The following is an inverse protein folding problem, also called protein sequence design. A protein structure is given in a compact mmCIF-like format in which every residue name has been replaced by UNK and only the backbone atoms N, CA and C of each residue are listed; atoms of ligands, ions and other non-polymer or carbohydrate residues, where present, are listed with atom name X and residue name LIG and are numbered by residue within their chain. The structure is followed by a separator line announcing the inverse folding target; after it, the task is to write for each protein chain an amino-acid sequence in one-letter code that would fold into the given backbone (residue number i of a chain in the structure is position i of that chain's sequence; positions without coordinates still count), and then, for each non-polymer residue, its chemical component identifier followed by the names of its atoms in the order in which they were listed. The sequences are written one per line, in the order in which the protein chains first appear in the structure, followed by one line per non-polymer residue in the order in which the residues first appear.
data_IF_494506411596
#
_entry.id   IF_494506411596
#
_cell.length_a   1.000
_cell.length_b   1.000
_cell.length_c   1.000
_cell.angle_alpha   90.00
_cell.angle_beta   90.00
_cell.angle_gamma   90.00
#
_symmetry.space_group_name_H-M   'P 1'
#
loop_
_entity.id
_entity.type
_entity.pdbx_description
1 polymer ?
#
# COMPACT_ATOMS: atom_id res chain seq x y z
N UNK A 1 7.84 20.70 3.16
CA UNK A 1 8.82 19.79 2.75
C UNK A 1 8.70 18.55 4.25
N UNK A 2 8.56 19.29 5.45
CA UNK A 2 8.19 18.57 6.82
C UNK A 2 7.24 17.47 6.50
N UNK A 3 5.92 17.74 5.64
CA UNK A 3 4.78 17.10 5.43
C UNK A 3 4.88 15.90 4.69
N UNK A 4 5.91 16.33 3.37
CA UNK A 4 6.46 15.02 2.76
C UNK A 4 7.34 14.04 3.50
N UNK A 5 8.01 14.72 4.75
CA UNK A 5 9.15 13.83 5.20
C UNK A 5 8.20 12.75 6.27
N UNK A 6 7.25 13.61 6.80
CA UNK A 6 6.20 12.46 7.79
C UNK A 6 5.52 11.69 6.74
N UNK A 7 5.18 11.85 5.91
CA UNK A 7 4.15 10.91 4.43
C UNK A 7 4.86 10.26 4.47
N UNK A 8 6.24 9.81 3.79
CA UNK A 8 7.32 8.93 3.47
C UNK A 8 7.52 7.87 4.70
N UNK A 9 8.07 8.80 6.31
CA UNK A 9 8.16 7.87 7.12
C UNK A 9 7.16 6.77 7.48
N UNK A 10 5.83 7.29 7.22
CA UNK A 10 4.53 6.57 7.92
C UNK A 10 4.69 5.41 6.45
N UNK A 11 4.93 5.62 5.25
CA UNK A 11 4.70 4.63 4.08
C UNK A 11 6.02 3.50 4.27
N UNK A 12 6.97 4.05 4.73
CA UNK A 12 8.22 3.23 5.14
C UNK A 12 8.39 2.44 6.37
N UNK A 13 7.81 3.07 7.67
CA UNK A 13 7.98 2.30 8.64
C UNK A 13 6.83 0.91 9.03
N UNK A 14 5.93 0.95 7.95
CA UNK A 14 4.97 0.21 7.63
C UNK A 14 4.72 -1.07 7.34
N UNK A 15 4.99 -2.35 8.18
CA UNK A 15 5.18 -3.65 7.29
C UNK A 15 4.06 -4.33 6.24
N UNK A 16 4.63 -4.41 5.18
CA UNK A 16 3.86 -5.25 4.13
C UNK A 16 4.68 -5.97 3.28
N UNK A 17 5.10 -7.10 3.23
CA UNK A 17 6.04 -7.71 2.54
C UNK A 17 4.60 -8.32 1.17
N UNK A 18 4.94 -9.20 0.55
CA UNK A 18 4.22 -9.67 -1.05
C UNK A 18 3.04 -10.60 -0.33
N UNK A 19 2.19 -10.64 -0.32
CA UNK A 19 0.83 -11.15 0.26
C UNK A 19 0.07 -10.62 1.30
N UNK A 20 1.37 -9.97 1.79
CA UNK A 20 0.53 -9.33 3.39
C UNK A 20 0.70 -7.83 3.73
N UNK A 21 -0.09 -7.21 2.40
CA UNK A 21 -0.23 -5.66 2.50
C UNK A 21 -1.02 -4.59 3.39
N UNK A 22 -1.75 -5.76 3.87
CA UNK A 22 -3.28 -4.87 4.53
C UNK A 22 -2.63 -3.94 4.96
N UNK A 23 -1.53 -3.81 6.00
CA UNK A 23 -1.65 -2.59 6.95
C UNK A 23 -1.02 -1.40 5.90
N UNK A 24 -0.43 -1.74 5.16
CA UNK A 24 0.12 -0.64 4.18
C UNK A 24 -0.97 0.10 3.32
N UNK A 25 -1.93 -1.05 2.92
CA UNK A 25 -3.18 -0.43 2.38
C UNK A 25 -4.09 0.14 3.08
N UNK A 26 -4.33 -0.24 4.32
CA UNK A 26 -4.96 0.63 5.08
C UNK A 26 -4.49 2.07 5.05
N UNK A 27 -3.34 2.34 5.40
CA UNK A 27 -2.69 3.93 5.66
C UNK A 27 -2.84 4.54 4.75
N UNK A 28 -2.61 4.04 2.97
CA UNK A 28 -2.62 4.34 2.01
C UNK A 28 -4.01 4.56 1.61
N UNK A 29 -4.92 3.58 2.22
CA UNK A 29 -6.65 4.47 2.36
C UNK A 29 -6.97 5.94 2.84
N UNK A 30 -6.34 5.70 3.88
CA UNK A 30 -6.59 7.37 4.68
C UNK A 30 -5.81 8.60 3.86
N UNK A 31 -4.62 8.22 2.80
CA UNK A 31 -4.57 9.11 2.08
C UNK A 31 -4.97 9.48 1.06
N UNK A 32 -5.37 8.17 0.14
CA UNK A 32 -6.42 8.71 -0.55
C UNK A 32 -7.52 9.18 -0.96
N UNK A 33 -8.08 8.76 0.18
CA UNK A 33 -9.70 9.40 0.66
C UNK A 33 -9.50 10.48 0.44
N UNK A 34 -9.06 11.81 1.10
CA UNK A 34 -9.41 13.00 1.36
C UNK A 34 -9.62 13.68 -0.49
N UNK A 35 -8.70 13.23 -1.45
CA UNK A 35 -7.82 13.46 -2.59
C UNK A 35 -8.67 13.05 -3.29
N UNK A 36 -9.25 12.12 -3.13
CA UNK A 36 -10.14 10.97 -4.39
C UNK A 36 -11.96 11.16 -4.23
N UNK A 37 -12.44 11.47 -6.08
CA UNK A 37 -13.70 11.11 -5.46
C UNK A 37 -14.02 9.21 -5.26
N UNK A 38 -13.82 8.40 -5.49
CA UNK A 38 -14.06 7.26 -5.57
C UNK A 38 -12.85 6.72 -4.93
N UNK A 39 -13.09 5.42 -4.14
CA UNK A 39 -11.70 4.54 -3.50
C UNK A 39 -12.16 3.32 -4.72
N UNK A 40 -10.88 2.56 -5.11
CA UNK A 40 -11.60 1.23 -5.54
C UNK A 40 -10.98 0.17 -5.03
N UNK A 41 -10.96 -0.65 -4.62
CA UNK A 41 -10.22 -1.96 -3.73
C UNK A 41 -10.41 -3.50 -5.15
N UNK A 42 -9.36 -3.81 -5.37
CA UNK A 42 -9.29 -5.36 -6.23
C UNK A 42 -9.48 -6.60 -4.91
N UNK A 43 -9.63 -7.76 -5.51
CA UNK A 43 -9.98 -8.83 -5.06
C UNK A 43 -8.53 -9.34 -4.40
N UNK A 44 -7.48 -8.95 -4.91
CA UNK A 44 -5.98 -9.23 -4.64
C UNK A 44 -5.48 -8.28 -3.55
N UNK A 45 -5.95 -6.97 -3.07
CA UNK A 45 -5.35 -6.26 -2.30
C UNK A 45 -5.10 -5.10 -2.37
N UNK A 46 -5.02 -4.50 -4.29
CA UNK A 46 -4.83 -3.62 -4.57
C UNK A 46 -5.83 -2.32 -4.15
N UNK A 47 -5.42 -1.08 -4.17
CA UNK A 47 -6.61 -0.08 -3.53
C UNK A 47 -5.79 1.31 -4.99
N UNK A 48 -6.89 1.94 -5.54
CA UNK A 48 -6.57 3.17 -5.99
C UNK A 48 -7.86 4.58 -5.55
N UNK A 49 -7.20 5.38 -5.68
CA UNK A 49 -8.17 6.59 -6.00
C UNK A 49 -7.72 6.90 -6.92
N UNK A 50 -9.39 6.58 -7.06
CA UNK A 50 -10.20 7.76 -8.47
C UNK A 50 -10.49 9.08 -8.43
N UNK A 51 -10.25 9.84 -9.17
CA UNK A 51 -10.51 11.37 -9.47
C UNK A 51 -11.07 11.26 -11.01
N UNK A 52 -12.09 11.96 -10.75
CA UNK A 52 -13.07 12.21 -12.35
C UNK A 52 -12.51 13.49 -13.20
N UNK A 53 -11.97 12.91 -14.51
CA UNK A 53 -12.11 14.28 -14.88
C UNK A 53 -13.10 15.41 -15.33
N UNK A 54 -12.48 16.75 -15.04
CA UNK A 54 -13.38 17.83 -15.28
C UNK A 54 -13.82 18.05 -16.49
N UNK A 55 -12.49 17.55 -17.65
CA UNK A 55 -12.44 17.41 -18.74
C UNK A 55 -11.92 16.48 -19.54
N UNK A 56 -13.02 15.89 -20.83
CA UNK A 56 -12.15 14.73 -21.26
C UNK A 56 -12.31 13.58 -20.61
N UNK A 57 -12.31 12.34 -21.87
CA UNK A 57 -12.88 10.69 -21.75
C UNK A 57 -11.79 9.83 -21.79
N UNK A 58 -10.49 9.89 -21.33
CA UNK A 58 -9.31 9.21 -21.34
C UNK A 58 -9.07 9.06 -20.09
N UNK A 59 -8.80 7.83 -19.24
CA UNK A 59 -8.56 7.42 -17.98
C UNK A 59 -6.75 7.08 -18.04
N UNK A 60 -6.35 8.00 -16.96
CA UNK A 60 -5.20 7.72 -16.26
C UNK A 60 -4.57 6.81 -15.55
N UNK A 61 -3.96 5.76 -15.10
CA UNK A 61 -3.27 5.48 -13.86
C UNK A 61 -2.16 5.45 -13.97
N UNK A 62 -1.92 5.84 -12.68
CA UNK A 62 -0.69 5.98 -11.98
C UNK A 62 -0.73 5.34 -11.13
N UNK A 63 0.44 3.89 -10.93
CA UNK A 63 0.49 3.19 -10.18
C UNK A 63 1.90 3.01 -9.71
N UNK A 64 2.39 2.45 -7.94
CA UNK A 64 3.05 2.16 -7.24
C UNK A 64 2.66 0.82 -6.77
N UNK A 65 3.34 0.36 -6.13
CA UNK A 65 3.23 -1.25 -5.34
C UNK A 65 3.19 -1.20 -4.12
N UNK A 66 2.14 -1.99 -2.92
CA UNK A 66 2.24 -1.78 -1.58
C UNK A 66 3.15 -2.23 -0.73
N UNK A 67 4.10 -3.64 -1.54
CA UNK A 67 4.95 -4.69 -1.20
C UNK A 67 6.08 -4.34 -1.03
N UNK A 68 6.85 -5.07 -0.05
CA UNK A 68 8.02 -4.68 0.03
C UNK A 68 8.75 -6.12 0.15
N UNK A 69 10.19 -6.21 0.11
CA UNK A 69 11.13 -7.73 0.13
C UNK A 69 11.21 -8.06 1.58
N UNK A 70 10.83 -9.07 1.86
CA UNK A 70 10.91 -9.88 3.75
C UNK A 70 11.12 -10.64 2.94
N UNK A 71 10.92 -11.95 4.44
CA UNK A 71 11.01 -13.62 4.74
C UNK A 71 9.59 -13.80 5.06
N UNK A 72 9.01 -15.16 4.49
CA UNK A 72 8.29 -15.95 4.99
C UNK A 72 8.95 -17.17 5.81
N UNK A 73 8.32 -17.27 7.29
CA UNK A 73 9.36 -18.58 8.18
C UNK A 73 8.51 -19.92 7.54
N UNK A 74 9.56 -20.59 7.42
CA UNK A 74 9.28 -22.20 6.85
C UNK A 74 9.43 -23.07 7.83
N UNK A 75 10.36 -22.92 8.90
CA UNK A 75 10.39 -23.89 9.87
C UNK A 75 11.45 -23.39 11.07
N UNK A 76 10.83 -23.94 12.32
CA UNK A 76 11.65 -23.84 13.96
C UNK A 76 12.02 -24.92 13.68
N UNK A 77 13.36 -25.04 14.47
CA UNK A 77 14.08 -26.28 14.67
C UNK A 77 13.83 -26.22 16.76
N UNK A 78 14.39 -27.56 16.72
CA UNK A 78 14.13 -27.96 17.93
C UNK A 78 15.17 -26.86 19.28
N UNK A 79 15.86 -25.99 18.86
CA UNK A 79 16.55 -25.14 19.29
C UNK A 79 15.70 -23.80 19.24
N UNK A 80 14.81 -23.48 18.47
CA UNK A 80 14.00 -22.16 18.96
C UNK A 80 14.23 -21.15 17.71
N UNK A 81 15.23 -21.89 16.95
CA UNK A 81 15.98 -20.96 15.62
C UNK A 81 14.62 -21.19 14.63
N UNK A 82 14.48 -19.72 13.63
CA UNK A 82 13.85 -19.34 12.93
C UNK A 82 14.08 -19.37 11.15
N UNK A 83 14.00 -20.24 10.39
CA UNK A 83 14.26 -20.69 8.94
C UNK A 83 13.44 -20.19 8.33
#
# INVERSE_FOLDING_TARGET
MPESKALLKSLTDVNGISGHEMQVKSLMKDYLTPVSDDIVEDQLGGIFGKKNATHGTKSLMISGHLDEIGFIVTQIDEQGYIY
#
